data_IF_569589064433
#
_entry.id   IF_569589064433
#
_cell.length_a   1.000
_cell.length_b   1.000
_cell.length_c   1.000
_cell.angle_alpha   90.00
_cell.angle_beta   90.00
_cell.angle_gamma   90.00
#
_symmetry.space_group_name_H-M   'P 1'
#
loop_
_entity.id
_entity.type
_entity.pdbx_description
1 polymer ?
#
# COMPACT_ATOMS: atom_id res chain seq x y z
N UNK A 1 8.37 -25.00 -8.80
CA UNK A 1 7.40 -23.98 -9.17
C UNK A 1 5.95 -23.86 -7.84
N UNK A 2 6.09 -22.89 -7.01
CA UNK A 2 5.09 -23.03 -6.11
C UNK A 2 3.78 -22.09 -6.89
N UNK A 3 2.62 -22.43 -6.87
CA UNK A 3 0.98 -21.41 -7.36
C UNK A 3 0.68 -21.51 -5.84
N UNK A 4 0.67 -20.14 -5.33
CA UNK A 4 0.57 -20.02 -4.23
C UNK A 4 -1.16 -19.06 -4.77
N UNK A 5 -2.08 -20.09 -3.97
CA UNK A 5 -3.80 -19.77 -4.32
C UNK A 5 -4.20 -19.22 -3.18
N UNK A 6 -3.60 -19.50 -1.86
CA UNK A 6 -4.01 -18.45 -1.17
C UNK A 6 -3.16 -16.93 -0.52
N UNK A 7 -3.76 -16.21 0.22
CA UNK A 7 -3.30 -15.11 0.63
C UNK A 7 -2.16 -15.19 1.61
N UNK A 8 -2.89 -16.47 2.71
CA UNK A 8 -1.24 -16.98 3.38
C UNK A 8 -0.25 -17.73 2.82
N UNK A 9 -0.57 -18.21 1.61
CA UNK A 9 0.73 -18.79 0.90
C UNK A 9 1.62 -17.65 0.41
N UNK A 10 1.04 -16.56 -0.33
CA UNK A 10 1.33 -15.25 -0.77
C UNK A 10 2.61 -14.19 0.64
N UNK A 11 1.49 -14.22 1.83
CA UNK A 11 2.26 -13.85 2.94
C UNK A 11 3.72 -14.44 3.28
N UNK A 12 3.05 -16.37 3.36
CA UNK A 12 4.33 -16.89 3.42
C UNK A 12 5.90 -16.76 2.37
N UNK A 13 5.64 -16.10 1.44
CA UNK A 13 6.40 -15.95 0.35
C UNK A 13 6.92 -14.84 0.68
N UNK A 14 6.22 -13.99 1.11
CA UNK A 14 6.82 -12.19 1.51
C UNK A 14 7.67 -11.95 2.77
N UNK A 15 7.63 -13.28 3.68
CA UNK A 15 8.07 -13.26 4.44
C UNK A 15 9.13 -13.72 4.48
N UNK A 16 9.15 -14.73 3.64
CA UNK A 16 10.75 -15.65 3.32
C UNK A 16 11.54 -13.98 2.17
N UNK A 17 10.99 -13.61 1.71
CA UNK A 17 11.70 -12.79 0.71
C UNK A 17 12.33 -11.74 1.76
N UNK A 18 11.29 -11.33 2.86
CA UNK A 18 11.87 -9.91 3.58
C UNK A 18 12.97 -10.71 4.86
N UNK A 19 13.11 -11.97 5.13
CA UNK A 19 13.73 -12.59 5.95
C UNK A 19 15.39 -13.31 5.06
N UNK A 20 15.48 -12.43 3.46
CA UNK A 20 16.35 -12.80 3.38
C UNK A 20 16.68 -14.32 3.08
N UNK A 21 15.49 -14.96 2.84
CA UNK A 21 16.04 -16.83 2.74
C UNK A 21 16.18 -16.90 1.70
N UNK A 22 15.54 -16.55 0.68
CA UNK A 22 15.71 -16.28 -1.09
C UNK A 22 16.22 -15.48 -1.75
N UNK A 23 17.43 -16.14 -1.92
CA UNK A 23 17.98 -15.43 -2.80
C UNK A 23 18.15 -14.87 -4.43
N UNK A 24 16.80 -15.47 -5.10
CA UNK A 24 15.89 -14.84 -6.34
C UNK A 24 15.01 -15.48 -6.56
N UNK A 25 13.98 -15.18 -6.77
CA UNK A 25 12.49 -15.35 -6.67
C UNK A 25 12.39 -15.20 -7.98
N UNK A 26 11.10 -16.33 -9.12
CA UNK A 26 10.58 -16.05 -10.38
C UNK A 26 9.18 -16.04 -10.16
N UNK A 27 8.40 -14.96 -10.51
CA UNK A 27 6.92 -15.35 -10.49
C UNK A 27 6.67 -14.96 -12.04
N UNK A 28 5.70 -16.02 -12.07
CA UNK A 28 4.67 -15.96 -13.48
C UNK A 28 3.15 -14.90 -13.11
N UNK A 29 2.87 -14.36 -13.45
CA UNK A 29 1.39 -13.16 -13.00
C UNK A 29 0.87 -13.59 -14.14
N UNK A 30 -0.85 -14.40 -13.97
CA UNK A 30 -1.90 -14.67 -14.69
C UNK A 30 -2.41 -13.30 -15.26
N UNK A 31 -2.53 -12.85 -14.10
CA UNK A 31 -3.59 -10.83 -14.37
C UNK A 31 -2.77 -9.84 -14.00
N UNK A 32 -2.97 -9.08 -14.93
CA UNK A 32 -2.38 -7.61 -14.76
C UNK A 32 -2.64 -7.01 -13.79
N UNK A 33 -3.48 -7.40 -12.97
CA UNK A 33 -4.26 -6.84 -11.89
C UNK A 33 -4.49 -7.66 -10.29
N UNK A 34 -3.23 -8.80 -10.49
CA UNK A 34 -3.12 -9.06 -9.17
C UNK A 34 -2.22 -8.57 -8.30
N UNK A 35 -2.89 -8.83 -6.91
CA UNK A 35 -2.08 -8.12 -5.82
C UNK A 35 -0.33 -8.18 -5.63
N UNK A 36 -0.06 -9.20 -5.85
CA UNK A 36 1.16 -10.08 -5.60
C UNK A 36 1.92 -8.63 -6.89
N UNK A 37 1.25 -8.41 -8.12
CA UNK A 37 2.25 -7.92 -8.94
C UNK A 37 2.52 -6.25 -8.10
N UNK A 38 1.83 -5.96 -7.61
CA UNK A 38 1.56 -4.25 -6.76
C UNK A 38 2.63 -4.66 -5.75
N UNK A 39 2.77 -5.84 -5.06
CA UNK A 39 3.73 -6.52 -4.38
C UNK A 39 5.56 -6.46 -4.98
N UNK A 40 5.34 -7.00 -5.92
CA UNK A 40 6.66 -7.44 -6.70
C UNK A 40 7.20 -5.74 -7.17
N UNK A 41 5.97 -4.74 -8.10
CA UNK A 41 6.51 -3.51 -7.99
C UNK A 41 7.29 -2.49 -6.81
N UNK A 42 6.56 -3.01 -5.68
CA UNK A 42 6.54 -2.35 -4.68
C UNK A 42 8.07 -2.66 -4.17
N UNK A 43 8.79 -3.87 -4.26
CA UNK A 43 9.70 -4.18 -4.07
C UNK A 43 10.75 -3.95 -5.38
N UNK A 44 10.52 -3.45 -5.83
CA UNK A 44 11.43 -2.83 -7.18
C UNK A 44 11.67 -4.58 -7.84
N UNK A 45 10.83 -5.40 -8.34
CA UNK A 45 11.08 -6.22 -8.86
C UNK A 45 11.13 -6.00 -10.19
N UNK A 46 12.05 -6.34 -11.13
CA UNK A 46 12.19 -6.57 -12.56
C UNK A 46 10.95 -7.14 -13.58
N UNK A 47 10.39 -6.29 -14.14
CA UNK A 47 9.21 -7.09 -15.27
C UNK A 47 10.60 -7.64 -16.10
N UNK A 48 10.32 -8.84 -16.54
CA UNK A 48 11.43 -9.44 -17.52
C UNK A 48 10.56 -9.11 -19.16
N UNK A 49 9.43 -9.24 -19.01
CA UNK A 49 8.73 -8.65 -20.61
C UNK A 49 8.61 -7.46 -20.73
N UNK A 50 8.75 -6.30 -19.75
CA UNK A 50 9.07 -5.01 -20.31
C UNK A 50 10.09 -4.69 -20.35
N UNK A 51 11.19 -5.30 -19.45
CA UNK A 51 12.77 -4.89 -19.26
C UNK A 51 13.25 -3.89 -18.11
N UNK A 52 12.26 -3.78 -17.15
CA UNK A 52 12.41 -2.24 -16.09
C UNK A 52 11.80 -2.75 -14.72
N UNK A 53 11.72 -1.73 -13.71
CA UNK A 53 11.11 -2.08 -12.59
C UNK A 53 10.35 -0.46 -12.75
N UNK A 54 9.52 -0.52 -12.07
CA UNK A 54 8.39 0.37 -11.57
C UNK A 54 9.43 1.17 -10.46
N UNK A 55 9.08 2.49 -10.75
CA UNK A 55 9.63 3.87 -10.08
C UNK A 55 9.22 3.51 -8.60
N UNK A 56 9.75 4.02 -7.76
CA UNK A 56 9.37 3.95 -6.03
C UNK A 56 8.11 4.75 -5.76
N UNK A 57 7.62 4.35 -5.10
CA UNK A 57 6.69 4.99 -4.40
C UNK A 57 7.15 6.75 -3.98
N UNK A 58 6.17 7.69 -4.19
CA UNK A 58 6.65 9.08 -3.77
C UNK A 58 6.30 9.75 -2.06
N UNK A 59 7.63 9.95 -1.62
CA UNK A 59 8.10 10.04 -0.51
C UNK A 59 7.30 10.84 0.68
N UNK A 60 5.68 11.48 0.22
CA UNK A 60 4.72 11.75 0.93
C UNK A 60 3.82 10.89 1.21
N UNK A 61 3.54 9.84 0.10
CA UNK A 61 2.93 8.73 -0.32
C UNK A 61 3.37 7.27 0.59
N UNK A 62 4.73 7.34 0.94
CA UNK A 62 5.37 6.73 1.89
C UNK A 62 4.93 6.92 3.15
N UNK A 63 5.80 7.83 3.95
CA UNK A 63 5.14 8.32 4.83
C UNK A 63 3.70 8.31 5.04
N UNK A 64 2.74 8.51 4.66
CA UNK A 64 1.39 8.63 4.36
C UNK A 64 0.99 6.42 4.80
N UNK A 65 1.56 5.88 4.07
CA UNK A 65 1.47 4.15 4.76
C UNK A 65 2.20 3.82 5.68
N UNK A 66 3.25 4.57 5.65
CA UNK A 66 3.83 3.95 6.95
C UNK A 66 2.37 4.70 8.88
N UNK A 67 2.08 5.34 8.20
CA UNK A 67 0.66 5.80 9.42
C UNK A 67 -0.07 4.60 8.62
N UNK A 68 -0.73 4.24 7.70
CA UNK A 68 -1.43 3.49 7.87
C UNK A 68 -1.08 2.23 8.29
N UNK A 69 0.00 1.66 8.21
CA UNK A 69 0.54 0.59 8.59
C UNK A 69 0.95 0.23 10.23
N UNK A 70 1.23 1.39 10.77
CA UNK A 70 1.17 1.93 12.19
C UNK A 70 -0.60 2.23 12.90
N UNK A 71 -1.55 1.40 12.00
CA UNK A 71 -2.64 1.44 12.26
C UNK A 71 -3.09 -0.31 11.97
N UNK A 72 -2.10 -1.20 11.50
CA UNK A 72 -2.84 -2.65 11.27
C UNK A 72 -3.67 -3.01 12.32
N UNK A 73 -3.07 -2.83 13.79
CA UNK A 73 -3.21 -3.52 14.73
C UNK A 73 -4.93 -2.82 14.56
N UNK A 74 -5.38 -1.75 14.71
CA UNK A 74 -6.36 -1.28 15.00
C UNK A 74 -7.60 -1.87 13.37
N UNK A 75 -7.35 -2.63 12.60
CA UNK A 75 -7.91 -3.18 11.63
C UNK A 75 -8.36 -1.97 10.81
N UNK A 76 -8.30 -2.36 9.82
CA UNK A 76 -7.77 -1.34 8.65
C UNK A 76 -9.27 -1.37 7.62
N UNK A 77 -10.40 -2.80 8.15
CA UNK A 77 -11.58 -2.67 7.72
C UNK A 77 -12.73 -1.93 8.03
N UNK A 78 -12.29 -1.65 8.98
CA UNK A 78 -13.73 -1.36 10.17
C UNK A 78 -12.47 0.04 11.19
N UNK A 79 -13.53 0.26 12.57
CA UNK A 79 -12.98 0.88 13.55
C UNK A 79 -11.90 2.47 13.43
N UNK A 80 -10.72 2.08 13.90
CA UNK A 80 -9.66 3.37 13.73
C UNK A 80 -8.52 3.61 12.92
N UNK A 81 -8.27 2.31 12.29
CA UNK A 81 -7.80 1.95 11.00
C UNK A 81 -8.00 2.17 9.67
N UNK A 82 -9.45 2.08 9.71
CA UNK A 82 -10.44 2.55 8.30
C UNK A 82 -10.33 3.99 8.17
N UNK A 83 -10.92 4.40 9.75
CA UNK A 83 -10.73 6.36 9.79
C UNK A 83 -9.26 6.86 9.58
N UNK A 84 -8.40 5.88 9.47
CA UNK A 84 -6.92 7.05 9.25
C UNK A 84 -6.87 6.76 7.60
N UNK A 85 -6.78 5.35 7.33
CA UNK A 85 -7.09 4.98 5.48
C UNK A 85 -7.77 6.04 5.01
N UNK A 86 -9.10 6.74 5.65
CA UNK A 86 -9.88 6.94 4.75
C UNK A 86 -9.99 8.58 4.51
N UNK A 87 -9.06 9.08 6.02
CA UNK A 87 -8.72 10.21 6.26
C UNK A 87 -7.10 10.96 5.22
N UNK A 88 -6.28 9.97 5.36
CA UNK A 88 -5.08 9.94 4.44
C UNK A 88 -5.38 10.02 3.18
N UNK A 89 -6.09 8.85 2.57
CA UNK A 89 -6.52 9.29 1.15
C UNK A 89 -7.27 10.68 0.61
N UNK A 90 -7.99 11.11 1.59
CA UNK A 90 -8.87 12.16 0.99
C UNK A 90 -7.93 13.49 1.31
N UNK A 91 -7.32 13.31 2.30
CA UNK A 91 -6.09 14.97 2.28
C UNK A 91 -5.17 14.51 1.23
N UNK A 92 -4.85 13.33 0.78
CA UNK A 92 -4.09 13.52 -0.29
C UNK A 92 -4.46 13.91 -1.85
N UNK A 93 -5.97 13.49 -1.99
CA UNK A 93 -6.80 13.88 -3.08
C UNK A 93 -7.16 15.15 -3.08
N UNK A 94 -7.44 16.17 -1.85
CA UNK A 94 -7.67 17.55 -1.65
C UNK A 94 -5.78 18.10 -2.37
N UNK A 95 -4.61 17.13 -2.11
CA UNK A 95 -3.20 17.65 -2.99
C UNK A 95 -3.01 17.55 -4.03
N UNK A 96 -4.49 16.63 -4.75
CA UNK A 96 -4.16 16.48 -6.04
C UNK A 96 -3.58 14.80 -6.25
N UNK A 97 -3.61 14.28 -5.52
CA UNK A 97 -3.38 12.86 -5.57
C UNK A 97 -4.53 11.81 -5.82
N UNK A 98 -4.31 11.21 -6.96
CA UNK A 98 -5.56 9.96 -7.20
C UNK A 98 -5.81 9.30 -6.30
N UNK A 99 -6.74 9.15 -6.20
CA UNK A 99 -8.16 8.14 -5.65
C UNK A 99 -7.94 6.34 -6.32
N UNK A 100 -6.55 6.54 -6.10
CA UNK A 100 -6.58 5.14 -7.24
C UNK A 100 -5.72 3.70 -6.26
N UNK A 101 -6.08 2.30 -6.09
CA UNK A 101 -5.37 1.75 -5.21
C UNK A 101 -4.37 1.22 -5.45
N UNK A 102 -3.44 1.25 -6.73
CA UNK A 102 -2.27 0.79 -7.04
C UNK A 102 -1.16 1.53 -6.62
N UNK A 103 -1.36 3.17 -6.39
CA UNK A 103 -0.31 3.76 -5.69
C UNK A 103 -0.38 3.25 -4.44
N UNK A 104 -1.42 3.81 -3.71
CA UNK A 104 -1.17 3.64 -2.25
C UNK A 104 -1.15 2.00 -1.69
N UNK A 105 -1.59 0.87 -2.66
CA UNK A 105 -1.11 -0.67 -2.42
C UNK A 105 0.82 -0.34 -2.38
N UNK A 106 1.25 0.15 -3.44
CA UNK A 106 2.80 -0.02 -3.59
C UNK A 106 2.96 0.94 -2.36
N UNK A 107 2.95 1.62 -2.50
CA UNK A 107 3.58 2.57 -1.00
C UNK A 107 3.45 1.58 0.32
N UNK A 108 1.77 1.08 0.45
CA UNK A 108 1.76 0.56 1.77
C UNK A 108 2.51 -0.84 1.39
N UNK A 109 2.59 -1.72 0.75
CA UNK A 109 3.86 -3.10 0.12
C UNK A 109 5.44 -2.44 0.94
N UNK A 110 5.64 -1.22 0.52
CA UNK A 110 7.15 -0.81 0.74
C UNK A 110 7.75 -0.86 1.97
N UNK A 111 6.28 -0.06 2.72
CA UNK A 111 6.52 -0.11 4.02
C UNK A 111 6.51 -1.36 4.93
N UNK A 112 6.19 -2.48 4.09
CA UNK A 112 6.03 -3.89 5.56
C UNK A 112 5.22 -4.20 5.22
N UNK A 113 4.15 -3.57 4.57
CA UNK A 113 2.50 -3.86 4.25
C UNK A 113 2.19 -5.62 4.51
N UNK A 114 1.38 -6.36 4.86
CA UNK A 114 0.66 -7.20 5.12
C UNK A 114 -0.22 -7.78 3.70
N UNK A 115 -0.44 -8.74 3.05
CA UNK A 115 -1.22 -9.02 1.93
C UNK A 115 -3.04 -8.80 2.42
N UNK A 116 -3.66 -9.12 3.77
CA UNK A 116 -4.40 -9.25 4.63
C UNK A 116 -4.75 -7.95 4.55
N UNK A 117 -3.98 -7.12 5.12
CA UNK A 117 -4.27 -5.74 5.40
C UNK A 117 -4.33 -5.31 3.99
N UNK A 118 -3.59 -5.49 2.71
CA UNK A 118 -3.73 -4.62 1.76
C UNK A 118 -4.64 -4.61 1.09
N UNK A 119 -5.79 -5.53 1.22
CA UNK A 119 -6.88 -5.90 0.50
C UNK A 119 -8.12 -5.28 1.17
N UNK A 120 -7.94 -4.51 2.28
CA UNK A 120 -8.55 -3.59 3.43
C UNK A 120 -8.84 -2.58 2.98
N UNK A 121 -7.19 -2.06 2.21
CA UNK A 121 -7.06 -0.50 1.46
C UNK A 121 -7.51 -0.36 0.46
N UNK A 122 -7.73 -2.30 -0.74
CA UNK A 122 -8.05 -1.69 -2.05
C UNK A 122 -9.39 -1.75 -2.09
N UNK A 123 -10.59 -2.43 -1.15
CA UNK A 123 -11.39 -2.18 -1.23
C UNK A 123 -11.81 -0.72 -0.71
N UNK A 124 -11.10 -0.35 0.51
CA UNK A 124 -11.31 1.31 0.39
C UNK A 124 -11.14 2.36 -0.56
N UNK A 125 -10.08 2.08 -1.08
CA UNK A 125 -9.95 2.99 -1.93
C UNK A 125 -10.69 2.57 -3.28
N UNK A 126 -11.49 1.75 -3.74
CA UNK A 126 -12.08 1.39 -4.97
C UNK A 126 -13.45 1.69 -4.59
N UNK A 127 -13.71 1.83 -3.40
CA UNK A 127 -15.15 2.19 -2.71
C UNK A 127 -15.40 4.04 -3.09
N UNK A 128 -14.30 4.80 -2.35
CA UNK A 128 -14.11 5.71 -2.56
C UNK A 128 -13.77 6.10 -3.97
N UNK A 129 -12.93 5.76 -4.85
CA UNK A 129 -12.71 5.79 -6.33
C UNK A 129 -14.72 6.15 -6.65
N UNK A 130 -15.27 5.22 -6.78
CA UNK A 130 -16.13 5.35 -7.33
C UNK A 130 -17.24 6.21 -6.35
N UNK A 131 -16.82 7.31 -5.96
CA UNK A 131 -18.11 8.03 -5.13
C UNK A 131 -18.19 7.98 -3.98
N UNK A 132 -17.88 6.41 -3.31
CA UNK A 132 -18.00 6.13 -1.30
C UNK A 132 -17.56 6.84 -0.80
N UNK A 133 -18.72 7.88 -0.08
CA UNK A 133 -18.79 8.46 1.34
C UNK A 133 -18.34 7.88 2.34
N UNK A 134 -17.28 7.48 2.91
CA UNK A 134 -17.53 6.73 3.98
C UNK A 134 -17.79 7.86 5.55
N UNK A 135 -18.25 7.79 6.63
CA UNK A 135 -18.55 8.34 7.61
C UNK A 135 -17.33 8.21 8.25
N UNK A 136 -16.68 8.70 8.46
CA UNK A 136 -14.85 8.64 9.92
C UNK A 136 -15.36 9.18 11.06
N UNK A 137 -14.88 9.09 11.63
CA UNK A 137 -14.13 10.29 13.44
C UNK A 137 -12.96 10.96 12.72
N UNK A 138 -13.01 12.30 12.56
CA UNK A 138 -11.30 12.57 13.19
C UNK A 138 -9.93 11.90 13.74
N UNK A 139 -9.16 12.35 12.84
CA UNK A 139 -8.08 11.19 13.70
C UNK A 139 -7.16 12.18 13.18
N UNK A 140 -7.04 12.33 12.06
CA UNK A 140 -5.52 13.48 11.92
C UNK A 140 -6.06 14.99 11.87
N UNK A 141 -5.02 15.99 11.77
CA UNK A 141 -5.68 17.39 11.30
C UNK A 141 -5.80 17.39 10.19
N UNK A 142 -6.26 18.36 10.32
CA UNK A 142 -6.78 19.08 8.80
C UNK A 142 -5.59 19.47 8.04
N UNK A 143 -4.24 20.08 8.35
CA UNK A 143 -3.17 20.01 7.67
C UNK A 143 -1.71 18.90 7.54
N UNK A 144 -3.02 17.35 7.36
CA UNK A 144 -1.78 16.22 7.81
C UNK A 144 -0.93 16.13 6.60
N UNK A 145 -1.22 16.61 5.34
CA UNK A 145 0.10 16.42 4.41
C UNK A 145 0.92 17.21 4.52
N UNK A 146 1.00 18.71 5.02
CA UNK A 146 1.71 19.69 5.45
C UNK A 146 2.65 18.91 6.50
N UNK A 147 2.55 18.40 7.75
CA UNK A 147 3.10 18.04 8.64
C UNK A 147 3.83 17.12 8.16
N UNK A 148 3.32 15.84 7.51
CA UNK A 148 4.72 14.70 6.55
C UNK A 148 5.28 15.42 5.80
N UNK A 149 5.18 16.66 4.58
CA UNK A 149 5.92 16.90 3.92
C UNK A 149 7.04 17.66 4.74
N UNK A 150 6.74 18.37 6.11
CA UNK A 150 8.13 18.84 6.91
C UNK A 150 8.42 17.84 7.68
N UNK A 151 7.99 16.56 7.82
CA UNK A 151 8.75 15.17 8.60
C UNK A 151 9.64 14.50 7.26
N UNK A 152 9.28 14.74 6.34
CA UNK A 152 10.01 13.96 5.60
C UNK A 152 11.08 14.56 4.60
N UNK A 153 10.90 16.31 4.92
CA UNK A 153 12.03 16.80 4.54
C UNK A 153 12.94 17.18 5.63
N UNK A 154 12.42 16.96 6.95
CA UNK A 154 13.60 17.17 7.92
C UNK A 154 14.50 15.91 7.95
N UNK A 155 14.05 14.16 7.34
CA UNK A 155 15.13 13.32 7.23
C UNK A 155 16.13 12.95 6.22
N UNK A 156 15.72 14.21 5.52
CA UNK A 156 16.43 14.24 4.58
C UNK A 156 17.96 14.67 5.16
#
# INVERSE_FOLDING_TARGET
>A
MLHPFEQRELETVRRAVEADSVGKLFVLIWSRYDMVRIWLDALGATNLHAGGSVAPADSLMLAAAEMIWNEDYNGLSSGRGKDAVVQLVRAFSAEGYLVEPAPWLRAYFTVGGSFRHAESIEKLVKEMKAGTRHRVKPRYRDNIVEIIREQVTAKR
#
